data_IF_165692306783
#
_entry.id   IF_165692306783
#
_cell.length_a   1.000
_cell.length_b   1.000
_cell.length_c   1.000
_cell.angle_alpha   90.00
_cell.angle_beta   90.00
_cell.angle_gamma   90.00
#
_symmetry.space_group_name_H-M   'P 1'
#
loop_
_entity.id
_entity.type
_entity.pdbx_description
1 polymer ?
#
# COMPACT_ATOMS: atom_id res chain seq x y z
N UNK A 1 28.36 4.71 -14.45
CA UNK A 1 27.62 6.12 -14.69
C UNK A 1 28.44 6.80 -14.06
N UNK A 2 28.71 8.25 -14.85
CA UNK A 2 28.98 9.27 -14.56
C UNK A 2 27.81 9.87 -13.60
N UNK A 3 28.82 10.71 -12.71
CA UNK A 3 28.08 11.42 -11.67
C UNK A 3 26.83 12.24 -12.31
N UNK A 4 27.53 13.16 -13.32
CA UNK A 4 26.68 14.54 -13.94
C UNK A 4 26.15 13.77 -14.57
N UNK A 5 26.08 12.53 -15.68
CA UNK A 5 25.21 11.58 -16.12
C UNK A 5 24.11 11.02 -15.68
N UNK A 6 24.38 10.87 -14.13
CA UNK A 6 23.17 10.38 -13.43
C UNK A 6 21.97 11.47 -12.80
N UNK A 7 22.45 12.63 -12.42
CA UNK A 7 21.92 13.44 -11.80
C UNK A 7 20.76 13.98 -12.99
N UNK A 8 21.46 14.20 -14.46
CA UNK A 8 20.83 14.33 -15.36
C UNK A 8 19.37 13.48 -15.50
N UNK A 9 19.91 12.25 -15.80
CA UNK A 9 19.02 11.34 -16.06
C UNK A 9 17.63 11.42 -14.62
N UNK A 10 18.50 11.28 -13.64
CA UNK A 10 17.41 11.67 -11.97
C UNK A 10 16.21 12.81 -12.28
N UNK A 11 16.91 14.20 -13.22
CA UNK A 11 15.91 15.25 -13.52
C UNK A 11 14.90 14.79 -14.41
N UNK A 12 15.05 14.39 -15.58
CA UNK A 12 14.38 13.97 -16.56
C UNK A 12 13.38 13.04 -16.61
N UNK A 13 13.38 11.94 -14.83
CA UNK A 13 12.46 10.86 -14.95
C UNK A 13 11.45 11.21 -14.64
N UNK A 14 10.59 10.66 -15.88
CA UNK A 14 9.20 10.56 -15.86
C UNK A 14 8.35 9.39 -16.18
N UNK A 15 7.37 8.60 -14.90
CA UNK A 15 7.23 7.72 -15.14
C UNK A 15 5.87 7.46 -15.75
N UNK A 16 5.42 8.79 -16.26
CA UNK A 16 3.88 9.07 -16.53
C UNK A 16 3.76 10.38 -17.48
N UNK A 17 2.94 9.80 -18.78
CA UNK A 17 2.38 10.57 -19.62
C UNK A 17 1.64 11.85 -19.40
N UNK A 18 1.75 13.06 -18.78
CA UNK A 18 1.05 13.99 -18.67
C UNK A 18 -0.47 14.33 -19.49
N UNK A 19 -0.61 14.24 -20.70
CA UNK A 19 -1.71 14.12 -21.20
C UNK A 19 -2.72 13.19 -20.67
N UNK A 20 -2.19 12.19 -19.78
CA UNK A 20 -3.53 11.19 -19.54
C UNK A 20 -3.57 10.98 -18.26
N UNK A 21 -3.41 11.88 -17.22
CA UNK A 21 -3.46 12.29 -16.21
C UNK A 21 -4.95 12.47 -15.75
N UNK A 22 -5.34 11.70 -14.76
CA UNK A 22 -6.63 11.10 -13.79
C UNK A 22 -6.36 12.53 -12.97
N UNK A 23 -7.56 13.33 -13.70
CA UNK A 23 -7.64 14.23 -12.50
C UNK A 23 -8.52 14.07 -11.28
N UNK A 24 -8.05 14.71 -10.11
CA UNK A 24 -8.69 14.11 -8.80
C UNK A 24 -7.97 13.16 -8.56
N UNK A 25 -6.67 12.24 -8.88
CA UNK A 25 -5.63 11.25 -8.25
C UNK A 25 -4.29 12.14 -7.83
N UNK A 26 -4.63 12.48 -6.76
CA UNK A 26 -2.66 13.12 -6.19
C UNK A 26 -1.57 12.45 -6.12
N UNK A 27 -2.07 11.09 -6.72
CA UNK A 27 -0.86 9.99 -6.54
C UNK A 27 -0.42 9.84 -8.11
N UNK A 28 -1.52 10.48 -9.25
CA UNK A 28 -1.14 10.04 -10.77
C UNK A 28 0.15 10.06 -11.16
N UNK A 29 1.09 10.91 -10.87
CA UNK A 29 2.01 10.63 -11.28
C UNK A 29 3.15 9.27 -11.02
N UNK A 30 2.88 8.45 -10.10
CA UNK A 30 3.62 6.98 -9.69
C UNK A 30 2.46 6.02 -9.64
N UNK A 31 0.99 6.65 -9.94
CA UNK A 31 0.26 5.19 -10.23
C UNK A 31 0.73 4.19 -10.54
N UNK A 32 0.78 4.44 -11.91
CA UNK A 32 0.83 3.54 -12.97
C UNK A 32 2.44 2.17 -12.94
N UNK A 33 2.81 3.06 -11.80
CA UNK A 33 4.51 2.46 -11.59
C UNK A 33 3.79 1.18 -10.55
N UNK A 34 3.24 1.97 -9.83
CA UNK A 34 2.53 0.97 -8.64
C UNK A 34 1.36 0.45 -8.93
N UNK A 35 0.76 0.40 -9.98
CA UNK A 35 -0.16 -0.85 -10.71
C UNK A 35 0.57 -1.62 -11.27
N UNK A 36 1.76 -1.81 -12.21
CA UNK A 36 2.70 -2.35 -12.51
C UNK A 36 3.32 -3.13 -11.45
N UNK A 37 4.09 -2.80 -10.67
CA UNK A 37 4.65 -3.27 -8.96
C UNK A 37 3.86 -4.42 -8.75
N UNK A 38 2.32 -3.66 -8.32
CA UNK A 38 1.37 -4.39 -7.69
C UNK A 38 0.95 -5.33 -8.24
N UNK A 39 0.68 -5.29 -9.79
CA UNK A 39 0.27 -6.60 -10.55
C UNK A 39 1.43 -8.02 -10.99
N UNK A 40 2.51 -7.45 -11.05
CA UNK A 40 3.63 -8.34 -10.75
C UNK A 40 3.92 -9.03 -9.74
N UNK A 41 3.88 -7.80 -8.32
CA UNK A 41 3.86 -8.91 -7.40
C UNK A 41 2.69 -9.59 -6.61
N UNK A 42 1.30 -9.20 -6.83
CA UNK A 42 0.65 -10.26 -6.91
C UNK A 42 0.90 -11.73 -7.54
N UNK A 43 0.99 -11.50 -8.52
CA UNK A 43 1.36 -12.69 -9.44
C UNK A 43 2.29 -13.63 -9.13
N UNK A 44 3.26 -13.10 -8.54
CA UNK A 44 3.97 -13.85 -8.37
C UNK A 44 4.96 -14.22 -6.55
N UNK A 45 3.79 -13.73 -5.78
CA UNK A 45 3.62 -13.70 -4.48
C UNK A 45 2.79 -15.01 -3.71
N UNK A 46 3.08 -15.63 -2.96
CA UNK A 46 3.11 -17.05 -2.57
C UNK A 46 2.62 -16.87 -1.22
N UNK A 47 0.87 -15.86 -1.56
CA UNK A 47 0.09 -15.95 -0.38
C UNK A 47 -0.17 -17.25 0.83
N UNK A 48 0.12 -17.07 1.61
CA UNK A 48 -0.43 -17.82 3.34
C UNK A 48 -1.38 -17.27 4.12
N UNK A 49 -1.92 -18.89 4.38
CA UNK A 49 -3.15 -18.16 5.76
C UNK A 49 -3.16 -16.58 6.51
N UNK A 50 -1.79 -16.46 6.63
CA UNK A 50 -1.79 -15.68 7.89
C UNK A 50 -1.00 -14.10 7.03
N UNK A 51 -2.11 -13.25 6.69
CA UNK A 51 -1.45 -12.26 5.77
C UNK A 51 -1.72 -11.04 7.09
N UNK A 52 -0.86 -9.64 7.43
CA UNK A 52 -0.74 -8.78 8.10
C UNK A 52 -0.99 -7.72 7.06
N UNK A 53 -1.77 -6.61 7.57
CA UNK A 53 -1.77 -5.58 6.65
C UNK A 53 -1.32 -4.28 7.96
N UNK A 54 -0.50 -3.60 7.49
CA UNK A 54 0.02 -2.68 8.06
C UNK A 54 0.02 -1.56 7.06
N UNK A 55 0.41 0.23 7.43
CA UNK A 55 0.73 0.80 7.10
C UNK A 55 2.10 1.47 7.49
N UNK A 56 2.73 1.22 6.30
CA UNK A 56 4.24 1.76 6.38
C UNK A 56 4.23 3.58 6.28
N UNK A 57 5.37 3.92 6.52
CA UNK A 57 5.63 5.42 6.53
C UNK A 57 7.02 6.01 5.40
N UNK A 58 6.99 6.58 4.41
CA UNK A 58 7.87 6.98 3.90
C UNK A 58 8.14 9.02 4.23
N UNK A 59 9.71 8.94 4.45
CA UNK A 59 9.44 10.26 5.09
C UNK A 59 9.74 11.37 3.48
N UNK A 60 9.18 12.19 3.69
CA UNK A 60 9.18 13.06 2.33
C UNK A 60 8.98 15.05 2.78
N UNK A 61 9.58 15.78 2.38
CA UNK A 61 9.91 17.39 2.95
C UNK A 61 9.42 18.09 1.67
N UNK A 62 9.01 17.39 0.40
CA UNK A 62 8.36 18.15 -1.01
C UNK A 62 7.18 18.63 -0.47
N UNK A 63 7.39 19.16 -1.22
CA UNK A 63 5.29 20.19 -1.53
C UNK A 63 4.46 19.47 -2.27
N UNK A 64 3.79 18.35 -1.44
CA UNK A 64 2.84 17.32 -2.28
C UNK A 64 1.42 17.27 -1.54
N UNK A 65 0.16 17.26 -2.02
CA UNK A 65 -1.25 17.27 -1.73
C UNK A 65 -1.54 15.93 -0.52
N UNK A 66 -0.47 15.03 -1.07
CA UNK A 66 -0.84 13.71 -0.25
C UNK A 66 -0.24 13.47 1.15
N UNK A 67 1.02 14.43 1.46
CA UNK A 67 2.00 14.32 2.70
C UNK A 67 0.94 14.59 4.14
N UNK A 68 1.13 14.01 4.71
CA UNK A 68 0.59 14.02 5.95
C UNK A 68 1.58 14.83 7.17
N UNK A 69 1.08 15.21 8.67
CA UNK A 69 2.01 15.53 9.37
C UNK A 69 1.33 14.74 10.18
N UNK A 70 2.54 14.42 11.20
CA UNK A 70 2.59 13.65 12.21
C UNK A 70 3.08 14.33 13.22
N UNK A 71 2.34 14.66 13.93
CA UNK A 71 2.77 15.30 15.14
C UNK A 71 3.04 13.92 16.65
N UNK A 72 4.06 14.92 17.55
CA UNK A 72 4.73 14.05 17.92
C UNK A 72 5.85 12.81 18.02
N UNK A 73 5.65 12.70 16.64
CA UNK A 73 6.83 12.20 15.71
C UNK A 73 8.60 12.91 15.58
N UNK A 74 9.71 12.02 15.27
CA UNK A 74 10.50 12.68 14.81
C UNK A 74 10.69 13.33 13.58
N UNK A 75 9.78 12.10 12.68
CA UNK A 75 9.84 12.46 10.95
C UNK A 75 8.45 13.11 11.57
N UNK A 76 8.13 14.35 10.82
CA UNK A 76 6.65 14.94 10.60
C UNK A 76 6.05 15.11 9.10
N UNK A 77 6.80 14.98 8.49
CA UNK A 77 6.65 15.22 7.25
C UNK A 77 6.24 13.46 6.53
N UNK A 78 5.32 13.40 5.92
CA UNK A 78 5.28 11.69 5.32
C UNK A 78 4.12 11.63 4.66
N UNK A 79 4.82 10.06 3.69
CA UNK A 79 3.72 9.65 2.51
C UNK A 79 3.38 8.03 3.62
N UNK A 80 2.19 7.95 3.93
CA UNK A 80 1.47 6.58 4.29
C UNK A 80 1.75 5.62 2.85
N UNK A 81 2.04 4.39 3.02
CA UNK A 81 2.07 3.31 1.90
C UNK A 81 1.31 1.93 2.73
N UNK A 82 0.20 1.79 2.37
CA UNK A 82 -0.18 0.01 2.97
C UNK A 82 0.82 -1.05 2.22
N UNK A 83 1.15 -1.46 3.31
CA UNK A 83 1.99 -2.83 3.13
C UNK A 83 1.32 -4.16 3.90
N UNK A 84 1.37 -5.19 2.77
CA UNK A 84 1.06 -6.47 3.38
C UNK A 84 2.26 -7.62 3.68
N UNK A 85 2.34 -7.40 4.33
CA UNK A 85 3.62 -8.68 5.32
C UNK A 85 3.30 -10.05 5.67
N UNK A 86 3.74 -11.40 5.67
CA UNK A 86 3.51 -12.29 5.98
C UNK A 86 3.63 -12.28 7.70
N UNK A 87 2.86 -12.52 8.59
CA UNK A 87 3.25 -13.30 9.61
C UNK A 87 3.35 -14.36 9.79
N UNK A 88 4.97 -14.85 10.54
CA UNK A 88 5.59 -15.89 10.70
C UNK A 88 5.07 -16.84 11.34
N UNK A 89 4.37 -18.08 11.03
CA UNK A 89 3.67 -19.32 11.80
C UNK A 89 4.94 -19.82 12.36
N UNK A 90 5.70 -19.35 13.33
CA UNK A 90 6.59 -20.40 14.65
C UNK A 90 5.59 -20.83 15.34
N UNK A 91 4.44 -21.21 14.98
CA UNK A 91 3.21 -21.92 15.83
C UNK A 91 2.02 -22.37 14.50
N UNK A 92 2.24 -23.11 13.40
CA UNK A 92 1.91 -24.21 12.77
C UNK A 92 2.94 -25.28 12.32
N UNK A 93 3.74 -25.88 13.05
CA UNK A 93 3.66 -27.57 12.65
C UNK A 93 2.49 -28.14 13.01
N UNK A 94 1.67 -27.91 12.78
CA UNK A 94 0.46 -29.06 12.34
C UNK A 94 -0.89 -28.70 11.71
N UNK A 95 -1.21 -29.31 10.92
CA UNK A 95 -2.91 -29.03 10.25
C UNK A 95 -2.31 -28.29 8.62
N UNK A 96 -2.29 -28.77 7.68
CA UNK A 96 -3.19 -29.81 7.13
C UNK A 96 -4.09 -28.96 5.99
N UNK A 97 -4.11 -29.38 4.43
CA UNK A 97 -4.78 -29.00 3.70
C UNK A 97 -5.17 -27.98 2.86
N UNK A 98 -4.59 -27.00 1.99
CA UNK A 98 -4.50 -27.03 0.71
C UNK A 98 -5.96 -26.84 0.25
N UNK A 99 -6.74 -25.54 -0.04
CA UNK A 99 -7.78 -25.81 -1.39
C UNK A 99 -9.13 -24.47 -0.68
N UNK A 100 -9.38 -23.68 0.29
CA UNK A 100 -10.45 -22.69 0.07
C UNK A 100 -9.81 -21.11 0.10
N UNK A 101 -9.15 -20.64 -0.42
CA UNK A 101 -8.81 -19.24 -0.16
C UNK A 101 -9.16 -18.56 -1.38
N UNK A 102 -9.58 -18.81 -2.59
CA UNK A 102 -9.92 -18.20 -4.08
C UNK A 102 -11.04 -17.44 -3.53
N UNK A 103 -12.05 -17.28 -2.31
CA UNK A 103 -13.03 -16.46 -2.60
C UNK A 103 -13.32 -15.12 -1.82
N UNK A 104 -12.04 -14.77 -1.04
CA UNK A 104 -11.66 -13.42 -0.36
C UNK A 104 -11.44 -12.52 -1.27
N UNK A 105 -10.95 -12.62 -2.38
CA UNK A 105 -10.67 -11.37 -3.07
C UNK A 105 -11.41 -10.81 -4.22
N UNK A 106 -12.75 -11.76 -4.56
CA UNK A 106 -13.70 -11.05 -5.33
C UNK A 106 -14.36 -9.98 -4.37
N UNK A 107 -14.63 -10.26 -2.93
CA UNK A 107 -15.32 -9.19 -2.16
C UNK A 107 -14.48 -7.89 -2.30
N UNK A 108 -13.26 -7.83 -1.70
CA UNK A 108 -12.59 -6.47 -1.32
C UNK A 108 -12.02 -5.40 -2.44
N UNK A 109 -12.24 -6.07 -3.32
CA UNK A 109 -11.92 -5.51 -4.74
C UNK A 109 -13.34 -4.32 -5.21
N UNK A 110 -14.54 -4.35 -4.47
CA UNK A 110 -15.92 -4.09 -4.84
C UNK A 110 -15.68 -2.79 -3.55
N UNK A 111 -14.73 -2.65 -2.25
CA UNK A 111 -15.37 -1.75 -1.04
C UNK A 111 -13.84 -0.30 -1.41
N UNK A 112 -13.51 -0.58 -2.48
CA UNK A 112 -12.54 0.82 -2.59
C UNK A 112 -13.27 1.90 -3.93
N UNK A 113 -14.27 1.45 -4.38
CA UNK A 113 -14.74 2.23 -5.43
C UNK A 113 -15.62 3.26 -4.80
N UNK A 114 -17.21 2.74 -3.51
CA UNK A 114 -17.56 3.71 -3.24
C UNK A 114 -17.25 3.99 -1.75
N UNK A 115 -17.13 5.33 -2.25
CA UNK A 115 -16.43 6.28 -0.43
C UNK A 115 -18.02 5.97 0.69
N UNK A 116 -17.77 5.15 1.52
CA UNK A 116 -18.38 5.76 2.95
C UNK A 116 -17.91 4.24 4.13
N UNK A 117 -16.44 4.12 4.37
CA UNK A 117 -16.68 3.21 5.81
C UNK A 117 -16.63 4.21 7.06
N UNK A 118 -17.72 4.50 7.11
CA UNK A 118 -17.83 5.11 8.34
C UNK A 118 -17.44 3.92 10.31
N UNK A 119 -17.02 4.41 10.98
CA UNK A 119 -15.89 3.96 11.93
C UNK A 119 -17.23 3.27 12.64
N UNK A 120 -16.54 2.05 13.31
CA UNK A 120 -17.49 0.99 13.42
C UNK A 120 -16.39 0.03 14.26
N UNK A 121 -15.28 -0.20 15.17
CA UNK A 121 -14.84 -1.11 16.05
C UNK A 121 -14.56 -0.25 17.08
N UNK A 122 -15.34 -0.27 18.38
CA UNK A 122 -15.28 -0.13 19.09
C UNK A 122 -16.65 -0.42 20.38
N UNK A 123 -17.05 -1.73 21.27
CA UNK A 123 -17.01 -1.64 22.39
C UNK A 123 -17.80 -2.56 22.78
N UNK A 124 -17.02 -3.96 22.95
CA UNK A 124 -17.12 -4.03 24.13
C UNK A 124 -17.92 -5.36 25.37
N UNK A 125 -17.86 -6.45 24.86
CA UNK A 125 -18.13 -7.53 26.04
C UNK A 125 -17.65 -6.66 27.33
N UNK A 126 -18.72 -6.93 28.46
CA UNK A 126 -18.23 -7.46 29.96
C UNK A 126 -19.43 -8.05 30.45
N UNK A 127 -20.11 -8.68 30.69
CA UNK A 127 -20.78 -9.36 31.52
C UNK A 127 -20.20 -8.91 33.12
N UNK A 128 -21.13 -8.20 33.91
CA UNK A 128 -21.47 -8.52 35.29
C UNK A 128 -22.35 -7.90 36.00
#
# INVERSE_FOLDING_TARGET
MARNRFMEIKKYLHLTDYQKLVKGDKMSKVTPLYKLLNSSLVTHSMFHEKLSVDESIVPYFGRHAAKMFLKGKRIRDVVNVATYSYQDLRSLINKSSVSTCRAFLSRTAQCSLNGTCHNSIRSSARHL
#
